data_IF_146585735995
#
_entry.id   IF_146585735995
#
_cell.length_a   1.000
_cell.length_b   1.000
_cell.length_c   1.000
_cell.angle_alpha   90.00
_cell.angle_beta   90.00
_cell.angle_gamma   90.00
#
_symmetry.space_group_name_H-M   'P 1'
#
loop_
_entity.id
_entity.type
_entity.pdbx_description
1 polymer ?
#
# COMPACT_ATOMS: atom_id res chain seq x y z
N UNK A 1 3.80 -11.15 -11.94
CA UNK A 1 4.09 -11.01 -10.34
C UNK A 1 4.32 -11.59 -9.71
N UNK A 2 5.48 -11.35 -8.44
CA UNK A 2 6.01 -12.11 -7.12
C UNK A 2 5.36 -11.92 -6.24
N UNK A 3 4.42 -12.63 -5.57
CA UNK A 3 3.88 -12.44 -4.05
C UNK A 3 4.54 -13.27 -3.09
N UNK A 4 5.15 -12.42 -2.07
CA UNK A 4 5.83 -12.69 -0.99
C UNK A 4 5.02 -12.70 0.40
N UNK A 5 5.08 -13.60 1.41
CA UNK A 5 4.72 -13.25 2.64
C UNK A 5 6.22 -13.00 3.35
N UNK A 6 6.17 -11.92 4.21
CA UNK A 6 6.76 -12.04 5.23
C UNK A 6 6.70 -11.39 6.58
N UNK A 7 7.45 -11.90 7.52
CA UNK A 7 7.13 -11.38 9.29
C UNK A 7 7.49 -9.80 8.81
N UNK A 8 9.15 -9.35 8.41
CA UNK A 8 9.56 -8.07 8.79
C UNK A 8 9.48 -7.32 7.29
N UNK A 9 9.80 -5.69 7.39
CA UNK A 9 10.02 -5.03 6.45
C UNK A 9 11.17 -5.82 5.19
N UNK A 10 10.83 -5.58 3.89
CA UNK A 10 11.77 -5.80 3.28
C UNK A 10 12.50 -5.16 2.45
N UNK A 11 13.54 -4.44 2.99
CA UNK A 11 14.50 -3.14 2.14
C UNK A 11 14.94 -3.64 0.85
N UNK A 12 14.75 -4.31 0.60
CA UNK A 12 15.24 -4.61 -1.12
C UNK A 12 13.99 -4.06 -2.27
N UNK A 13 12.83 -3.86 -1.69
CA UNK A 13 12.10 -3.39 -2.67
C UNK A 13 12.28 -1.78 -2.77
N UNK A 14 11.54 -1.27 -3.85
CA UNK A 14 11.72 0.42 -4.00
C UNK A 14 10.68 1.15 -3.38
N UNK A 15 10.07 0.31 -2.76
CA UNK A 15 8.53 1.23 -2.06
C UNK A 15 8.52 0.82 -1.17
N UNK A 16 7.68 1.73 0.04
CA UNK A 16 6.91 1.29 1.27
C UNK A 16 5.41 1.75 0.93
N UNK A 17 4.35 0.78 1.27
CA UNK A 17 3.27 0.75 0.58
C UNK A 17 2.42 0.50 1.94
N UNK A 18 2.14 1.72 3.18
CA UNK A 18 1.46 1.48 4.44
C UNK A 18 0.13 2.26 4.16
N UNK A 19 -0.48 1.82 5.11
CA UNK A 19 -1.67 1.84 5.36
C UNK A 19 -2.12 2.72 6.44
N UNK A 20 -2.95 3.99 6.85
CA UNK A 20 -3.79 4.44 7.55
C UNK A 20 -5.02 4.71 8.02
N UNK A 21 -6.02 4.40 9.02
CA UNK A 21 -6.56 4.18 9.49
C UNK A 21 -7.29 5.93 9.65
N UNK A 22 -8.16 6.18 9.45
CA UNK A 22 -8.98 7.59 9.65
C UNK A 22 -9.19 7.62 11.40
N UNK A 23 -9.35 7.11 11.48
CA UNK A 23 -9.39 7.32 13.19
C UNK A 23 -8.15 6.36 14.16
N UNK A 24 -7.59 6.59 13.35
CA UNK A 24 -5.97 5.97 14.16
C UNK A 24 -4.88 6.73 13.97
N UNK A 25 -4.97 8.28 14.28
CA UNK A 25 -4.36 9.15 13.79
C UNK A 25 -2.41 8.83 14.36
N UNK A 26 -2.07 8.04 15.70
CA UNK A 26 -0.75 7.88 15.61
C UNK A 26 -0.32 6.20 15.50
N UNK A 27 -1.05 6.02 14.48
CA UNK A 27 -0.42 4.57 14.21
C UNK A 27 1.13 4.25 14.21
N UNK A 28 1.78 5.65 13.88
CA UNK A 28 3.51 4.85 13.61
C UNK A 28 4.16 5.85 14.81
N UNK A 29 3.57 5.95 15.66
CA UNK A 29 3.80 6.54 16.65
C UNK A 29 5.65 5.81 17.18
N UNK A 30 5.46 4.66 17.60
CA UNK A 30 6.83 3.94 18.06
C UNK A 30 7.51 3.80 16.79
N UNK A 31 6.79 3.29 15.81
CA UNK A 31 7.72 2.55 14.72
C UNK A 31 8.49 3.23 13.80
N UNK A 32 7.75 4.68 13.56
CA UNK A 32 8.52 6.23 12.44
C UNK A 32 7.96 7.37 13.11
N UNK A 33 8.45 7.99 14.39
CA UNK A 33 8.21 9.10 14.98
C UNK A 33 8.02 9.79 13.89
N UNK A 34 9.02 10.01 13.16
CA UNK A 34 9.58 11.23 12.07
C UNK A 34 8.19 11.07 10.95
N UNK A 35 8.03 9.94 10.20
CA UNK A 35 6.70 9.68 9.42
C UNK A 35 5.19 10.08 10.48
N UNK A 36 5.06 9.42 11.53
CA UNK A 36 4.08 10.20 12.89
C UNK A 36 3.81 11.59 12.82
N UNK A 37 4.52 12.11 12.81
CA UNK A 37 4.71 13.63 12.84
C UNK A 37 4.88 14.72 11.44
N UNK A 38 5.00 14.14 10.52
CA UNK A 38 4.86 14.33 8.75
C UNK A 38 3.35 13.93 8.91
N UNK A 39 2.66 13.19 8.65
CA UNK A 39 1.61 12.59 8.54
C UNK A 39 0.39 13.53 9.05
N UNK A 40 0.68 13.88 10.23
CA UNK A 40 -0.26 14.90 11.21
C UNK A 40 0.30 16.17 10.87
N UNK A 41 0.96 16.49 10.51
CA UNK A 41 1.14 17.74 10.00
C UNK A 41 0.21 18.10 8.62
N UNK A 42 0.74 16.86 8.17
CA UNK A 42 -0.17 17.22 6.43
C UNK A 42 -1.62 17.06 6.30
N UNK A 43 -2.37 16.02 7.99
CA UNK A 43 -3.38 16.12 7.70
C UNK A 43 -4.16 17.77 8.42
N UNK A 44 -3.21 17.70 9.42
CA UNK A 44 -3.69 19.66 10.10
C UNK A 44 -3.84 20.74 8.80
N UNK A 45 -2.70 20.74 7.99
CA UNK A 45 -2.47 21.46 6.86
C UNK A 45 -3.35 21.37 5.90
N UNK A 46 -4.40 20.06 5.88
CA UNK A 46 -5.20 19.47 4.88
C UNK A 46 -4.51 19.21 3.27
N UNK A 47 -2.87 18.80 3.14
CA UNK A 47 -2.14 18.60 2.24
C UNK A 47 -2.49 17.29 2.26
N UNK A 48 -2.89 15.86 2.82
CA UNK A 48 -3.63 15.20 3.06
C UNK A 48 -4.91 15.03 3.63
N UNK A 49 -5.82 14.76 2.76
CA UNK A 49 -7.63 14.53 3.25
C UNK A 49 -7.65 13.27 4.00
N UNK A 50 -7.09 12.03 4.26
CA UNK A 50 -7.15 10.54 4.63
C UNK A 50 -8.40 10.31 4.52
N UNK A 51 -9.38 10.31 3.49
CA UNK A 51 -10.94 9.85 3.40
C UNK A 51 -9.88 8.43 2.53
N UNK A 52 -10.92 7.57 2.70
CA UNK A 52 -10.50 6.45 1.66
C UNK A 52 -9.91 6.52 0.54
N UNK A 53 -9.23 5.73 0.07
CA UNK A 53 -8.07 5.81 -0.89
C UNK A 53 -7.29 7.02 -1.42
N UNK A 54 -7.51 8.15 -0.44
CA UNK A 54 -6.60 8.88 -0.74
C UNK A 54 -4.71 8.60 -0.45
N UNK A 55 -3.79 9.31 -1.28
CA UNK A 55 -2.44 8.86 -1.09
C UNK A 55 -1.78 10.11 -0.38
N UNK A 56 -0.81 9.74 0.62
CA UNK A 56 0.65 10.48 0.58
C UNK A 56 1.64 9.79 0.09
N UNK A 57 2.34 10.71 -0.22
CA UNK A 57 3.78 10.28 -0.85
C UNK A 57 4.41 10.50 0.26
N UNK A 58 5.66 10.61 0.21
CA UNK A 58 6.98 10.91 1.13
C UNK A 58 8.54 10.25 0.84
N UNK A 59 9.42 10.78 1.59
CA UNK A 59 10.70 10.40 1.45
C UNK A 59 11.22 10.77 2.55
N UNK A 60 11.86 9.50 3.40
CA UNK A 60 12.48 9.80 4.58
C UNK A 60 13.73 9.76 4.36
N UNK A 61 14.48 11.15 4.82
CA UNK A 61 15.81 10.66 4.95
C UNK A 61 16.71 9.43 5.28
N UNK A 62 16.33 8.95 6.37
CA UNK A 62 17.02 7.56 6.89
C UNK A 62 16.78 6.33 5.79
N UNK A 63 15.78 6.38 5.39
CA UNK A 63 14.92 5.33 4.54
C UNK A 63 15.47 4.49 3.43
N UNK A 64 15.97 3.03 3.39
CA UNK A 64 16.00 2.22 2.81
C UNK A 64 15.06 2.07 1.28
N UNK A 65 14.44 2.88 1.17
CA UNK A 65 12.92 2.79 0.39
C UNK A 65 13.03 4.31 -0.69
N UNK A 66 12.84 4.24 -2.23
CA UNK A 66 12.87 5.42 -2.48
C UNK A 66 12.02 6.54 -2.51
N UNK A 67 10.41 5.63 -2.05
CA UNK A 67 9.40 6.72 -1.54
C UNK A 67 8.77 5.47 -0.37
N UNK A 68 7.81 6.36 0.05
CA UNK A 68 6.91 5.66 1.58
C UNK A 68 5.76 6.82 0.23
N UNK A 69 4.65 5.86 0.56
CA UNK A 69 3.10 5.87 -0.05
C UNK A 69 2.19 5.76 1.57
N UNK A 70 1.31 6.16 1.76
CA UNK A 70 0.64 6.18 2.74
C UNK A 70 -0.54 5.84 1.93
N UNK A 71 -0.95 4.98 2.04
CA UNK A 71 -3.16 4.63 1.59
C UNK A 71 -3.52 5.41 2.80
N UNK A 72 -4.63 6.01 2.26
CA UNK A 72 -5.50 5.93 3.68
C UNK A 72 -6.73 4.91 3.39
N UNK A 73 -7.11 4.39 4.64
CA UNK A 73 -7.76 3.35 4.40
C UNK A 73 -9.08 3.59 4.96
N UNK A 74 -9.84 4.91 5.30
CA UNK A 74 -11.08 5.39 5.92
C UNK A 74 -10.77 4.43 7.36
N UNK A 75 -11.99 4.53 7.38
CA UNK A 75 -12.17 4.19 9.31
C UNK A 75 -12.12 2.82 9.43
N UNK A 76 -11.68 2.51 10.16
CA UNK A 76 -11.49 0.81 10.80
C UNK A 76 -12.30 0.11 10.92
N UNK A 77 -13.62 0.49 11.36
CA UNK A 77 -14.79 -0.06 11.61
C UNK A 77 -15.62 -0.38 10.22
N UNK A 78 -15.37 0.14 8.93
CA UNK A 78 -15.69 0.33 8.02
C UNK A 78 -15.15 -0.48 6.98
N UNK A 79 -14.01 -0.78 7.08
CA UNK A 79 -12.59 -1.41 6.51
C UNK A 79 -13.30 -3.20 6.10
N UNK A 80 -13.26 -2.98 4.72
CA UNK A 80 -14.25 -4.45 4.19
C UNK A 80 -13.51 -4.72 3.42
N UNK A 81 -13.48 -6.05 2.89
CA UNK A 81 -12.48 -7.10 1.79
C UNK A 81 -12.48 -6.13 0.41
N UNK A 82 -13.74 -5.90 -0.14
CA UNK A 82 -13.79 -4.96 -1.11
C UNK A 82 -12.86 -3.49 -0.94
N UNK A 83 -12.82 -2.87 0.16
CA UNK A 83 -11.68 -1.57 0.41
C UNK A 83 -10.52 -2.64 0.54
N UNK A 84 -10.21 -3.37 1.16
CA UNK A 84 -8.61 -3.89 0.90
C UNK A 84 -8.61 -4.49 -1.01
N UNK A 85 -9.21 -4.57 -1.26
CA UNK A 85 -9.39 -4.93 -3.25
C UNK A 85 -8.61 -3.87 -3.52
N UNK A 86 -9.58 -2.73 -3.54
CA UNK A 86 -9.21 -1.57 -3.77
C UNK A 86 -7.53 -0.96 -3.48
N UNK A 87 -7.28 -0.93 -2.32
CA UNK A 87 -6.33 -0.36 -1.34
C UNK A 87 -5.08 -1.09 -2.55
N UNK A 88 -4.88 -2.61 -2.77
CA UNK A 88 -4.09 -2.94 -3.51
C UNK A 88 -4.06 -2.44 -4.72
N UNK A 89 -5.15 -2.44 -5.39
CA UNK A 89 -5.07 -1.81 -6.99
C UNK A 89 -4.99 -0.60 -6.97
N UNK A 90 -4.76 0.66 -5.95
CA UNK A 90 -4.39 1.80 -5.76
C UNK A 90 -2.72 1.95 -6.14
N UNK A 91 -2.25 0.86 -5.21
CA UNK A 91 -0.93 0.67 -4.77
C UNK A 91 -0.38 -0.12 -6.24
N UNK A 92 -0.91 -0.72 -6.94
CA UNK A 92 -0.39 -1.39 -8.13
C UNK A 92 -0.86 -0.36 -9.14
N UNK A 93 -1.80 0.40 -9.34
CA UNK A 93 -1.96 1.82 -10.35
C UNK A 93 -0.76 3.00 -10.14
N UNK A 94 0.05 2.81 -8.58
CA UNK A 94 0.62 3.68 -8.74
C UNK A 94 2.18 3.80 -9.18
N UNK A 95 2.39 2.25 -8.96
CA UNK A 95 3.64 1.73 -9.45
C UNK A 95 3.83 1.27 -10.31
N UNK A 96 2.41 1.22 -11.67
CA UNK A 96 2.54 1.25 -12.65
C UNK A 96 3.06 2.74 -13.39
N UNK A 97 2.23 3.78 -12.65
CA UNK A 97 2.72 4.99 -13.47
C UNK A 97 3.38 5.17 -13.17
N UNK A 98 4.56 4.83 -12.16
CA UNK A 98 5.98 5.64 -11.41
C UNK A 98 6.80 4.58 -11.98
N UNK A 99 6.77 3.67 -12.36
CA UNK A 99 7.51 2.68 -12.97
C UNK A 99 8.48 2.32 -11.52
N UNK A 100 7.42 1.50 -10.65
CA UNK A 100 8.33 0.81 -9.51
C UNK A 100 8.52 -0.32 -9.79
N UNK A 101 9.38 -1.21 -9.36
CA UNK A 101 8.97 -2.64 -9.99
C UNK A 101 8.69 -3.44 -8.49
N UNK A 102 8.74 -3.08 -7.36
CA UNK A 102 8.59 -3.38 -6.64
C UNK A 102 7.77 -2.75 -5.14
N UNK A 103 7.43 -3.48 -4.35
CA UNK A 103 6.74 -3.08 -2.69
C UNK A 103 7.11 -3.75 -1.54
N UNK A 104 7.20 -3.23 -0.61
CA UNK A 104 6.43 -3.76 0.58
C UNK A 104 5.10 -3.15 1.02
N UNK A 105 4.50 -3.80 2.04
CA UNK A 105 3.58 -3.25 2.42
C UNK A 105 3.08 -4.03 3.89
N UNK A 106 2.62 -3.51 4.75
CA UNK A 106 1.76 -3.88 5.94
C UNK A 106 0.08 -3.84 6.13
N UNK A 107 -0.35 -3.95 4.66
CA UNK A 107 -1.66 -3.38 4.63
C UNK A 107 -2.57 -4.68 4.68
N UNK A 108 -1.85 -5.54 4.67
CA UNK A 108 -2.94 -7.48 5.48
C UNK A 108 -2.93 -7.18 6.94
N UNK A 109 -1.51 -7.19 7.43
CA UNK A 109 -1.66 -6.57 9.52
C UNK A 109 -3.01 -5.55 9.44
N UNK A 110 -3.20 -4.63 8.87
CA UNK A 110 -4.09 -3.85 9.29
C UNK A 110 -5.29 -4.47 8.83
N UNK A 111 -5.64 -4.93 7.76
CA UNK A 111 -6.78 -5.35 7.12
C UNK A 111 -7.49 -6.75 8.22
N UNK A 112 -6.43 -7.55 8.84
CA UNK A 112 -6.57 -8.23 10.03
C UNK A 112 -6.92 -7.69 11.72
N UNK A 113 -6.06 -6.44 11.76
CA UNK A 113 -6.79 -5.57 12.86
C UNK A 113 -7.98 -5.05 12.71
N UNK A 114 -8.02 -4.94 11.80
CA UNK A 114 -9.86 -4.58 11.66
C UNK A 114 -11.07 -5.53 11.48
N UNK A 115 -10.64 -6.71 11.79
CA UNK A 115 -11.57 -8.19 11.74
C UNK A 115 -11.76 -9.13 10.57
N UNK A 116 -10.76 -8.56 9.72
CA UNK A 116 -11.48 -9.46 8.27
C UNK A 116 -10.61 -10.75 8.36
N UNK A 117 -11.29 -11.63 7.86
CA UNK A 117 -10.83 -13.40 8.14
C UNK A 117 -9.71 -13.53 7.08
N UNK A 118 -8.38 -14.11 7.66
CA UNK A 118 -7.34 -14.69 6.85
C UNK A 118 -7.40 -14.80 5.75
N UNK A 119 -9.05 -16.04 5.15
CA UNK A 119 -8.70 -16.69 4.19
C UNK A 119 -9.44 -15.60 3.19
N UNK A 120 -10.09 -14.45 3.17
CA UNK A 120 -10.91 -13.19 2.67
C UNK A 120 -9.69 -12.33 2.41
N UNK A 121 -8.90 -11.97 3.13
CA UNK A 121 -7.62 -11.25 3.14
C UNK A 121 -6.48 -11.16 2.02
N UNK A 122 -6.47 -13.11 2.50
CA UNK A 122 -5.66 -13.56 1.42
C UNK A 122 -6.10 -13.23 -0.44
N UNK A 123 -7.49 -13.58 -0.20
CA UNK A 123 -8.40 -13.20 -1.35
C UNK A 123 -8.76 -12.21 -2.28
N UNK A 124 -9.13 -11.30 -1.73
CA UNK A 124 -9.10 -9.72 -1.60
C UNK A 124 -7.72 -9.11 -1.62
N UNK A 125 -6.63 -9.17 -1.40
CA UNK A 125 -5.54 -8.96 -1.38
C UNK A 125 -4.99 -9.82 -3.19
N UNK A 126 -5.19 -10.76 -3.51
CA UNK A 126 -4.81 -11.30 -4.57
C UNK A 126 -5.83 -11.20 -5.48
N UNK A 127 -6.57 -11.28 -5.68
CA UNK A 127 -7.34 -9.88 -6.73
C UNK A 127 -7.13 -8.74 -6.63
N UNK A 128 -7.09 -7.87 -5.94
CA UNK A 128 -6.83 -6.57 -6.19
C UNK A 128 -5.42 -6.17 -6.95
N UNK A 129 -4.27 -6.71 -6.70
CA UNK A 129 -2.86 -7.11 -7.08
C UNK A 129 -2.78 -7.80 -8.24
N UNK A 130 -3.49 -8.53 -8.55
CA UNK A 130 -2.94 -9.33 -10.37
C UNK A 130 -4.01 -8.84 -11.44
N UNK A 131 -5.55 -8.73 -10.90
CA UNK A 131 -6.48 -7.62 -11.84
C UNK A 131 -6.06 -6.23 -12.02
N UNK A 132 -5.22 -5.60 -11.03
CA UNK A 132 -4.71 -4.33 -11.36
C UNK A 132 -3.20 -4.44 -12.41
N UNK A 133 -2.91 -5.49 -11.79
CA UNK A 133 -1.51 -5.48 -12.45
C UNK A 133 -1.49 -5.78 -14.11
N UNK A 134 -2.62 -6.56 -14.25
CA UNK A 134 -2.95 -7.19 -15.82
C UNK A 134 -3.17 -5.95 -16.54
N UNK A 135 -2.27 -6.73 -17.78
CA UNK A 135 -2.63 -5.60 -19.14
C UNK A 135 -2.69 -5.56 -20.55
N UNK A 136 -3.56 -5.72 -21.06
CA UNK A 136 -4.23 -6.05 -22.31
C UNK A 136 -3.02 -5.59 -23.43
N UNK A 137 -1.75 -5.89 -23.70
CA UNK A 137 -0.61 -5.15 -24.16
C UNK A 137 -0.58 -6.30 -25.49
N UNK A 138 -1.30 -7.52 -26.21
CA UNK A 138 -1.38 -8.51 -26.72
C UNK A 138 -1.51 -7.94 -28.05
N UNK A 139 -1.83 -6.30 -28.36
CA UNK A 139 -2.12 -5.90 -29.39
C UNK A 139 -1.50 -4.85 -29.50
N UNK A 140 -0.39 -4.49 -28.53
CA UNK A 140 -0.25 -3.13 -28.58
C UNK A 140 1.50 -3.03 -29.19
N UNK A 141 1.88 -1.80 -29.47
CA UNK A 141 3.70 -1.91 -29.57
C UNK A 141 4.56 -2.27 -28.50
N UNK A 142 5.74 -2.58 -28.55
CA UNK A 142 6.23 -2.36 -27.15
C UNK A 142 6.61 -1.37 -26.52
N UNK A 143 6.62 0.11 -27.29
CA UNK A 143 7.02 1.28 -26.96
C UNK A 143 5.98 1.68 -25.67
N UNK A 144 4.48 1.32 -26.07
CA UNK A 144 3.47 1.63 -25.74
C UNK A 144 2.82 0.38 -24.67
N UNK A 145 3.71 -0.12 -24.19
CA UNK A 145 3.09 -1.12 -23.10
C UNK A 145 3.56 -0.53 -21.82
N UNK A 146 2.42 -0.99 -21.11
CA UNK A 146 2.73 0.15 -19.65
C UNK A 146 3.65 -1.00 -19.02
N UNK A 147 4.31 -0.21 -18.00
CA UNK A 147 5.07 -0.70 -16.78
C UNK A 147 3.84 -2.01 -16.12
N UNK A 148 4.82 -2.86 -16.00
CA UNK A 148 3.86 -3.95 -14.89
C UNK A 148 4.51 -3.92 -13.63
N UNK A 149 4.27 -3.90 -12.42
CA UNK A 149 4.95 -4.33 -10.78
C UNK A 149 5.21 -5.46 -11.13
N UNK A 150 6.53 -5.97 -10.51
CA UNK A 150 7.02 -7.32 -10.75
C UNK A 150 7.27 -8.07 -9.22
N UNK A 151 7.15 -7.53 -7.89
CA UNK A 151 7.23 -8.07 -6.78
C UNK A 151 6.40 -7.16 -6.03
N UNK A 152 5.94 -7.99 -5.30
CA UNK A 152 5.38 -7.84 -3.72
C UNK A 152 5.62 -8.30 -2.93
N UNK A 153 6.06 -7.40 -1.39
CA UNK A 153 5.89 -8.07 -0.43
C UNK A 153 4.98 -7.84 0.51
N UNK A 154 4.37 -8.97 1.29
CA UNK A 154 2.99 -8.52 2.11
C UNK A 154 3.19 -8.66 3.43
N UNK A 155 3.58 -7.67 4.61
CA UNK A 155 3.63 -8.44 6.15
C UNK A 155 2.35 -8.96 6.87
N UNK A 156 2.58 -10.36 6.92
CA UNK A 156 1.68 -11.03 8.05
C UNK A 156 2.76 -11.62 9.39
N UNK A 157 1.74 -11.10 10.50
CA UNK A 157 1.80 -11.33 11.91
C UNK A 157 0.42 -12.45 11.94
N UNK A 158 1.07 -13.89 12.22
CA UNK A 158 0.27 -14.89 13.25
C UNK A 158 -0.86 -14.41 14.05
#
# INVERSE_FOLDING_TARGET
>A
MDVTIKKELDTKQELLALGLFEDEKNMYKDENPELNDELKEAIQKRYFKHGFGEIYITKMHNSAYKKIIVVSLGKKKDFTNEKLRRTMSIIIKLMKNNKYDGFTSNILVLAKKAGLKDIDIGRSAAEGLFLSNYDFSKYVSEEKRKHLAKNAVLLWNK
#
